data_IF_734811292610
#
_entry.id   IF_734811292610
#
_cell.length_a   1.000
_cell.length_b   1.000
_cell.length_c   1.000
_cell.angle_alpha   90.00
_cell.angle_beta   90.00
_cell.angle_gamma   90.00
#
_symmetry.space_group_name_H-M   'P 1'
#
loop_
_entity.id
_entity.type
_entity.pdbx_description
1 polymer ?
#
# COMPACT_ATOMS: atom_id res chain seq x y z
N UNK A 1 -2.72 -0.60 -3.27
CA UNK A 1 -4.79 0.29 -3.26
C UNK A 1 -5.57 -1.09 -2.64
N UNK A 2 -5.11 -2.10 -2.11
CA UNK A 2 -6.61 -3.09 -1.97
C UNK A 2 -6.77 -2.83 -0.26
N UNK A 3 -8.10 -3.10 -0.49
CA UNK A 3 -8.77 -2.76 0.63
C UNK A 3 -9.11 -3.97 1.66
N UNK A 4 -8.19 -5.47 0.99
CA UNK A 4 -8.13 -6.50 1.78
C UNK A 4 -6.88 -7.22 2.38
N UNK A 5 -6.84 -7.25 3.64
CA UNK A 5 -5.68 -8.16 4.31
C UNK A 5 -5.08 -9.21 3.75
N UNK A 6 -6.08 -10.19 3.61
CA UNK A 6 -5.64 -11.10 2.49
C UNK A 6 -4.83 -11.17 1.42
N UNK A 7 -5.28 -10.30 0.87
CA UNK A 7 -4.35 -9.18 -0.66
C UNK A 7 -3.30 -9.37 -0.53
N UNK A 8 -2.90 -8.48 0.26
CA UNK A 8 -1.97 -7.55 1.40
C UNK A 8 -0.71 -9.10 1.84
N UNK A 9 -1.34 -9.73 2.60
CA UNK A 9 -0.49 -11.18 3.19
C UNK A 9 -0.74 -12.13 1.74
N UNK A 10 -1.18 -12.18 0.94
CA UNK A 10 -0.96 -13.40 -0.57
C UNK A 10 -0.24 -12.96 -1.33
N UNK A 11 0.13 -11.27 -1.45
CA UNK A 11 1.51 -10.87 -2.13
C UNK A 11 2.79 -11.15 -1.64
N UNK A 12 2.50 -10.99 0.17
CA UNK A 12 4.01 -11.23 0.56
C UNK A 12 4.23 -12.04 0.26
N UNK A 13 3.52 -13.26 0.56
CA UNK A 13 4.06 -14.64 0.71
C UNK A 13 4.37 -15.11 -0.87
N UNK A 14 3.69 -14.16 -1.88
CA UNK A 14 4.00 -14.51 -3.41
C UNK A 14 5.09 -14.56 -3.52
N UNK A 15 5.68 -13.11 -3.41
CA UNK A 15 7.23 -12.82 -3.90
C UNK A 15 8.06 -12.64 -2.71
N UNK A 16 7.37 -12.85 -1.30
CA UNK A 16 8.49 -13.27 -0.11
C UNK A 16 9.04 -12.37 0.06
N UNK A 17 8.32 -11.15 0.40
CA UNK A 17 8.60 -10.07 0.58
C UNK A 17 8.92 -9.67 1.72
N UNK A 18 10.53 -9.27 2.73
CA UNK A 18 10.69 -9.42 3.99
C UNK A 18 10.66 -7.37 4.39
N UNK A 19 10.42 -6.72 3.36
CA UNK A 19 10.74 -5.46 3.22
C UNK A 19 9.63 -4.89 2.53
N UNK A 20 9.01 -3.70 2.52
CA UNK A 20 8.17 -2.95 1.68
C UNK A 20 8.34 -1.32 1.93
N UNK A 21 8.83 -0.73 0.98
CA UNK A 21 9.35 0.80 0.66
C UNK A 21 8.12 1.49 0.58
N UNK A 22 7.76 2.52 0.97
CA UNK A 22 6.47 3.09 0.85
C UNK A 22 6.82 4.52 0.67
N UNK A 23 6.06 5.09 -0.61
CA UNK A 23 6.48 6.71 -0.94
C UNK A 23 4.70 7.13 0.19
N UNK A 24 5.38 8.42 1.17
CA UNK A 24 4.24 9.39 2.15
C UNK A 24 2.77 9.34 1.32
N UNK A 25 3.24 10.24 -0.33
CA UNK A 25 2.02 10.22 -0.98
C UNK A 25 1.52 9.08 -1.61
N UNK A 26 2.00 7.81 -1.96
CA UNK A 26 1.44 7.24 -2.76
C UNK A 26 -0.10 6.87 -2.60
N UNK A 27 -0.49 6.83 -1.34
CA UNK A 27 -2.17 6.78 -1.09
C UNK A 27 -2.98 8.15 -1.02
N UNK A 28 -2.94 9.18 -2.36
CA UNK A 28 -3.40 10.23 -2.44
C UNK A 28 -3.83 10.14 -3.77
N UNK A 29 -5.41 10.39 -3.86
CA UNK A 29 -5.62 10.29 -5.34
C UNK A 29 -4.81 10.66 -6.84
N UNK A 30 -3.79 11.87 -6.30
CA UNK A 30 -3.32 12.15 -7.26
C UNK A 30 -2.18 11.55 -7.37
N UNK A 31 -1.34 10.98 -6.96
CA UNK A 31 -0.34 9.66 -7.00
C UNK A 31 -0.39 9.01 -8.44
N UNK A 32 -1.72 9.13 -8.33
CA UNK A 32 -1.99 8.34 -9.95
C UNK A 32 -2.13 9.07 -10.76
N UNK A 33 -2.06 10.24 -10.95
CA UNK A 33 -1.73 10.94 -12.26
C UNK A 33 -0.46 10.69 -12.99
N UNK A 34 0.39 10.26 -12.27
CA UNK A 34 1.86 9.82 -12.80
C UNK A 34 1.93 9.18 -14.38
N UNK A 35 2.47 9.55 -15.22
CA UNK A 35 1.81 8.94 -16.39
C UNK A 35 2.24 7.32 -16.99
N UNK A 36 3.27 6.94 -15.84
CA UNK A 36 3.42 5.75 -15.65
C UNK A 36 2.17 4.75 -15.20
N UNK A 37 1.46 5.15 -14.31
CA UNK A 37 0.24 4.47 -14.07
C UNK A 37 -0.53 4.43 -15.39
N UNK A 38 -0.63 5.13 -16.20
CA UNK A 38 -1.74 4.74 -17.35
C UNK A 38 -1.55 2.83 -17.70
N UNK A 39 -0.68 2.79 -18.09
CA UNK A 39 -0.17 1.10 -17.89
C UNK A 39 -0.89 -0.06 -17.36
N UNK A 40 -1.72 0.81 -16.26
CA UNK A 40 -1.85 -0.45 -15.56
C UNK A 40 -3.43 -0.55 -15.38
N UNK A 41 -4.11 0.42 -16.68
CA UNK A 41 -5.69 0.06 -16.61
C UNK A 41 -6.09 -1.12 -16.51
N UNK A 42 -7.26 -1.59 -16.12
CA UNK A 42 -8.16 -0.72 -15.91
C UNK A 42 -7.93 -0.32 -13.62
N UNK A 43 -7.29 -0.86 -13.23
CA UNK A 43 -6.52 -1.29 -11.91
C UNK A 43 -6.30 0.06 -11.33
N UNK A 44 -5.62 1.01 -12.28
CA UNK A 44 -5.24 2.68 -12.09
C UNK A 44 -6.79 3.59 -11.52
N UNK A 45 -7.70 3.10 -12.70
CA UNK A 45 -9.12 4.29 -12.08
C UNK A 45 -9.74 3.47 -11.28
N UNK A 46 -10.00 1.57 -10.78
CA UNK A 46 -10.44 1.41 -9.59
C UNK A 46 -10.08 2.03 -8.29
N UNK A 47 -8.36 2.09 -7.99
CA UNK A 47 -7.57 2.59 -7.55
C UNK A 47 -8.13 3.66 -7.10
N UNK A 48 -7.99 4.91 -8.15
CA UNK A 48 -8.55 6.12 -8.05
C UNK A 48 -10.05 6.79 -7.49
N UNK A 49 -10.87 5.77 -8.13
CA UNK A 49 -12.26 5.70 -7.30
C UNK A 49 -12.35 5.33 -6.15
N UNK A 50 -11.54 4.52 -5.76
CA UNK A 50 -11.77 4.00 -3.76
C UNK A 50 -11.09 4.92 -3.20
N UNK A 51 -9.80 5.97 -3.42
CA UNK A 51 -8.99 6.12 -2.73
C UNK A 51 -10.29 8.04 -2.39
N UNK A 52 -10.18 8.52 -4.08
CA UNK A 52 -11.69 9.65 -3.87
C UNK A 52 -12.92 9.81 -2.47
N UNK A 53 -13.34 8.13 -2.47
CA UNK A 53 -14.24 8.08 -1.40
C UNK A 53 -13.97 7.81 -0.41
N UNK A 54 -12.64 8.48 -0.06
CA UNK A 54 -11.95 8.69 1.07
C UNK A 54 -11.66 7.02 1.93
N UNK A 55 -11.44 6.23 0.83
CA UNK A 55 -11.10 5.03 1.91
C UNK A 55 -9.84 4.54 1.95
N UNK A 56 -9.40 4.37 3.01
CA UNK A 56 -8.04 3.96 3.34
C UNK A 56 -7.65 2.65 3.10
N UNK A 57 -6.64 2.54 1.97
CA UNK A 57 -6.09 1.18 1.44
C UNK A 57 -5.71 0.25 3.09
N UNK A 58 -5.66 -1.02 3.21
CA UNK A 58 -4.88 -1.93 3.85
C UNK A 58 -3.49 -1.01 4.67
N UNK A 59 -2.57 -1.19 3.48
CA UNK A 59 -1.12 -0.41 3.48
C UNK A 59 -1.02 0.48 4.13
N UNK A 60 -2.03 1.13 3.63
CA UNK A 60 -1.46 2.77 4.54
C UNK A 60 -2.23 2.82 5.89
N UNK A 61 -3.25 1.54 6.74
CA UNK A 61 -3.28 1.78 7.78
C UNK A 61 -2.32 1.57 8.91
N UNK A 62 -2.14 0.10 7.97
CA UNK A 62 -0.58 -0.74 8.99
C UNK A 62 0.66 0.04 9.26
N UNK A 63 0.85 1.47 8.32
CA UNK A 63 1.89 1.84 8.36
C UNK A 63 2.50 2.54 9.77
N UNK A 64 1.53 3.06 10.63
CA UNK A 64 1.34 3.50 11.95
C UNK A 64 2.10 2.27 13.06
N UNK A 65 1.87 0.82 12.75
CA UNK A 65 2.08 -0.26 13.49
C UNK A 65 3.44 -1.02 13.04
N UNK A 66 3.47 -1.08 11.46
CA UNK A 66 4.34 -1.81 10.95
C UNK A 66 5.62 -1.22 10.60
N UNK A 67 5.86 -0.25 10.47
CA UNK A 67 7.02 0.98 10.14
C UNK A 67 8.02 0.71 11.13
N UNK A 68 8.97 0.17 10.77
CA UNK A 68 10.46 -0.14 11.09
C UNK A 68 11.54 1.15 11.03
N UNK A 69 11.42 2.21 9.52
CA UNK A 69 12.12 2.91 9.58
C UNK A 69 11.20 4.14 8.51
N UNK A 70 11.62 5.57 9.35
CA UNK A 70 11.23 6.46 7.93
C UNK A 70 12.51 7.35 7.76
N UNK A 71 12.56 7.63 6.65
CA UNK A 71 13.41 8.42 5.71
C UNK A 71 13.03 9.25 4.89
N UNK A 72 12.74 10.58 5.28
CA UNK A 72 12.79 11.73 4.18
C UNK A 72 11.26 11.47 3.52
N UNK A 73 10.79 11.36 2.51
CA UNK A 73 9.73 10.74 1.64
C UNK A 73 9.17 9.56 2.00
N UNK A 74 10.13 8.21 2.47
CA UNK A 74 9.60 7.00 2.89
C UNK A 74 9.71 6.71 3.60
N UNK A 75 8.56 5.55 3.95
CA UNK A 75 8.35 4.45 5.31
C UNK A 75 8.99 3.25 4.74
N UNK A 76 9.54 2.35 5.20
CA UNK A 76 10.20 0.86 5.56
C UNK A 76 9.28 0.14 6.16
N UNK A 77 8.35 -0.87 5.75
CA UNK A 77 7.26 -1.58 6.34
C UNK A 77 8.11 -2.99 6.64
N UNK A 78 7.79 -3.46 7.66
CA UNK A 78 7.90 -5.37 7.88
C UNK A 78 7.28 -6.04 7.60
N UNK A 79 7.42 -6.69 6.53
CA UNK A 79 6.37 -7.56 6.14
C UNK A 79 5.90 -8.75 7.05
N UNK A 80 6.38 -9.37 7.96
CA UNK A 80 6.15 -9.95 8.66
C UNK A 80 5.19 -9.00 9.96
N UNK A 81 5.06 -8.09 10.18
CA UNK A 81 4.13 -7.14 11.18
C UNK A 81 2.65 -7.28 10.09
N UNK A 82 3.06 -6.88 8.61
CA UNK A 82 2.22 -6.80 7.58
C UNK A 82 1.04 -8.06 7.75
N UNK A 83 1.69 -9.31 7.97
CA UNK A 83 1.59 -10.72 8.03
C UNK A 83 0.46 -10.88 9.28
N UNK A 84 0.36 -10.33 10.44
CA UNK A 84 -0.56 -10.43 11.53
C UNK A 84 -1.82 -9.80 11.98
N UNK A 85 -2.80 -10.52 11.70
CA UNK A 85 -4.02 -10.30 12.18
C UNK A 85 -3.99 -9.45 13.69
N UNK A 86 -4.58 -8.39 14.19
CA UNK A 86 -4.68 -7.85 15.43
C UNK A 86 -5.56 -9.14 16.16
N UNK A 87 -4.93 -9.75 16.88
CA UNK A 87 -5.53 -10.44 18.08
C UNK A 87 -6.43 -9.76 18.67
#
# INVERSE_FOLDING_TARGET
YSPNQTDVQNFIQKYKIDFWLVERQTFQPSYLDYHWYKLFEPARTEAREYLERSQTPVLAQMMKRCSVLEVEEFTVLQAKCLSQTER
#
